data_IF_070699586488
#
_entry.id   IF_070699586488
#
_cell.length_a   1.000
_cell.length_b   1.000
_cell.length_c   1.000
_cell.angle_alpha   90.00
_cell.angle_beta   90.00
_cell.angle_gamma   90.00
#
_symmetry.space_group_name_H-M   'P 1'
#
loop_
_entity.id
_entity.type
_entity.pdbx_description
1 polymer ?
#
# COMPACT_ATOMS: atom_id res chain seq x y z
N UNK A 1 -0.14 -8.44 -25.63
CA UNK A 1 -0.87 -8.15 -23.93
C UNK A 1 0.14 -8.55 -22.74
N UNK A 2 0.35 -7.35 -22.32
CA UNK A 2 1.18 -7.61 -20.94
C UNK A 2 0.51 -7.51 -20.00
N UNK A 3 0.30 -8.35 -18.66
CA UNK A 3 0.21 -7.94 -17.55
C UNK A 3 0.98 -6.95 -16.74
N UNK A 4 -0.24 -6.07 -16.05
CA UNK A 4 1.00 -4.34 -15.20
C UNK A 4 0.06 -4.81 -14.11
N UNK A 5 0.78 -4.35 -13.06
CA UNK A 5 0.26 -3.92 -11.70
C UNK A 5 0.80 -2.18 -11.57
N UNK A 6 -0.91 -1.34 -11.13
CA UNK A 6 -0.89 -0.57 -11.55
C UNK A 6 -0.09 -0.09 -10.15
N UNK A 7 0.39 0.86 -10.52
CA UNK A 7 1.23 1.79 -9.13
C UNK A 7 0.85 3.34 -8.86
N UNK A 8 -0.49 3.59 -9.37
CA UNK A 8 -1.03 4.41 -9.29
C UNK A 8 -2.32 4.32 -9.74
N UNK A 9 -3.29 5.28 -9.04
CA UNK A 9 -4.88 5.15 -9.78
C UNK A 9 -4.76 5.76 -11.32
N UNK A 10 -5.63 4.84 -12.25
CA UNK A 10 -5.21 4.99 -13.26
C UNK A 10 -6.77 5.54 -13.93
N UNK A 11 -7.28 6.99 -14.04
CA UNK A 11 -8.21 7.17 -14.50
C UNK A 11 -8.68 6.21 -16.11
N UNK A 12 -10.08 6.41 -16.11
CA UNK A 12 -10.71 5.67 -17.01
C UNK A 12 -10.33 6.66 -18.46
N UNK A 13 -9.91 5.79 -19.32
CA UNK A 13 -9.58 6.28 -20.77
C UNK A 13 -7.98 7.47 -21.00
N UNK A 14 -7.45 7.13 -20.24
CA UNK A 14 -5.91 8.01 -19.78
C UNK A 14 -5.33 6.99 -21.31
N UNK A 15 -5.05 5.83 -21.12
CA UNK A 15 -4.26 5.07 -22.05
C UNK A 15 -5.36 4.45 -23.62
N UNK A 16 -6.76 4.70 -23.57
CA UNK A 16 -7.32 3.99 -24.55
C UNK A 16 -8.76 4.57 -24.35
N UNK A 17 -9.50 3.78 -25.40
CA UNK A 17 -11.21 4.28 -25.34
C UNK A 17 -11.42 2.55 -24.95
N UNK A 18 -12.57 2.61 -23.50
CA UNK A 18 -12.74 1.18 -22.96
C UNK A 18 -11.87 1.05 -22.14
N UNK A 19 -11.18 1.92 -21.55
CA UNK A 19 -10.35 1.42 -19.98
C UNK A 19 -11.34 1.95 -18.92
N UNK A 20 -11.59 0.97 -18.06
CA UNK A 20 -11.78 1.43 -16.97
C UNK A 20 -11.27 1.89 -15.75
N UNK A 21 -11.57 2.76 -15.04
CA UNK A 21 -10.90 3.09 -14.04
C UNK A 21 -10.04 2.04 -13.09
N UNK A 22 -8.63 2.20 -13.07
CA UNK A 22 -7.98 1.22 -12.04
C UNK A 22 -7.42 1.64 -10.79
N UNK A 23 -8.12 0.66 -9.91
CA UNK A 23 -7.47 1.24 -8.47
C UNK A 23 -6.15 1.50 -8.57
N UNK A 24 -5.03 1.57 -7.73
CA UNK A 24 -3.31 1.54 -7.23
C UNK A 24 -3.32 0.07 -7.12
N UNK A 25 -2.42 -0.42 -7.30
CA UNK A 25 -2.00 -1.84 -6.50
C UNK A 25 -2.69 -3.18 -8.11
N UNK A 26 -4.21 -2.22 -8.67
CA UNK A 26 -5.06 -3.63 -9.40
C UNK A 26 -4.10 -4.04 -9.76
N UNK A 27 -4.27 -5.48 -10.37
CA UNK A 27 -3.72 -6.10 -11.90
C UNK A 27 -4.76 -5.80 -13.06
N UNK A 28 -3.90 -5.49 -14.07
CA UNK A 28 -5.09 -5.34 -15.38
C UNK A 28 -3.88 -5.80 -16.50
N UNK A 29 -4.64 -6.31 -17.86
CA UNK A 29 -3.98 -6.76 -18.59
C UNK A 29 -4.29 -5.31 -19.86
N UNK A 30 -2.99 -5.06 -20.69
CA UNK A 30 -2.83 -3.85 -21.50
C UNK A 30 -2.36 -4.29 -23.07
N UNK A 31 -2.36 -3.95 -23.86
CA UNK A 31 -1.46 -4.10 -25.32
C UNK A 31 0.12 -3.32 -24.83
N UNK A 32 0.63 -4.44 -25.44
CA UNK A 32 2.61 -3.76 -25.43
C UNK A 32 2.98 -2.76 -25.33
N UNK A 33 2.51 -2.11 -26.29
CA UNK A 33 2.19 -0.40 -27.04
C UNK A 33 2.33 0.11 -25.50
N UNK A 34 0.77 -0.47 -24.75
CA UNK A 34 0.60 0.95 -23.71
C UNK A 34 1.14 0.63 -22.46
N UNK A 35 1.63 -0.75 -21.98
CA UNK A 35 2.28 -1.68 -20.80
C UNK A 35 3.97 -0.29 -21.10
N UNK A 36 4.45 -0.41 -22.01
CA UNK A 36 6.05 -0.06 -21.95
C UNK A 36 5.84 1.86 -21.76
N UNK A 37 4.73 2.08 -22.10
CA UNK A 37 4.28 3.63 -21.89
C UNK A 37 3.95 3.95 -20.42
N UNK A 38 2.85 2.78 -19.70
CA UNK A 38 2.97 2.98 -18.31
C UNK A 38 3.68 2.55 -17.38
N UNK A 39 4.96 2.20 -17.86
CA UNK A 39 5.82 1.18 -16.71
C UNK A 39 6.88 2.91 -17.17
N UNK A 40 7.46 3.07 -18.64
CA UNK A 40 8.44 4.42 -18.54
C UNK A 40 7.36 5.72 -17.76
N UNK A 41 6.10 6.00 -17.80
CA UNK A 41 5.60 6.67 -16.41
C UNK A 41 5.52 6.57 -15.09
N UNK A 42 5.88 5.69 -14.95
CA UNK A 42 5.74 5.27 -13.42
C UNK A 42 4.08 4.87 -13.09
N UNK A 43 3.06 4.80 -13.98
CA UNK A 43 1.85 4.64 -13.57
C UNK A 43 1.48 3.04 -13.24
N UNK A 44 2.11 2.11 -13.86
CA UNK A 44 2.21 0.47 -13.76
C UNK A 44 3.84 -0.01 -13.73
N UNK A 45 3.57 -1.66 -13.33
CA UNK A 45 4.99 -2.20 -13.60
C UNK A 45 4.51 -3.64 -14.14
N UNK A 46 5.63 -4.58 -14.18
CA UNK A 46 5.27 -5.51 -15.31
C UNK A 46 5.25 -6.57 -14.19
N UNK A 47 4.09 -7.20 -14.65
CA UNK A 47 3.62 -8.58 -13.92
C UNK A 47 3.99 -9.74 -13.97
N UNK A 48 5.57 -9.99 -13.99
CA UNK A 48 6.62 -11.32 -14.22
C UNK A 48 6.13 -12.40 -13.36
N UNK A 49 5.35 -12.64 -13.25
CA UNK A 49 5.32 -14.25 -12.41
C UNK A 49 3.48 -14.43 -12.41
N UNK A 50 2.95 -15.62 -12.79
CA UNK A 50 1.69 -16.49 -12.82
C UNK A 50 1.51 -16.89 -11.29
N UNK A 51 0.09 -17.01 -11.07
CA UNK A 51 -0.31 -16.51 -10.25
C UNK A 51 -2.17 -17.96 -9.59
N UNK A 52 -2.66 -17.21 -8.36
CA UNK A 52 -3.19 -16.01 -8.42
C UNK A 52 -3.92 -15.54 -7.02
N UNK A 53 -4.93 -14.68 -6.65
CA UNK A 53 -5.79 -14.65 -6.24
C UNK A 53 -5.50 -13.31 -5.49
N UNK A 54 -6.47 -12.40 -5.41
CA UNK A 54 -7.65 -11.11 -4.67
C UNK A 54 -6.65 -11.08 -2.95
N UNK A 55 -5.53 -10.88 -3.03
CA UNK A 55 -4.93 -10.83 -1.64
C UNK A 55 -3.68 -9.18 -1.64
N UNK A 56 -4.33 -8.52 -0.90
CA UNK A 56 -3.07 -7.15 -0.88
C UNK A 56 -1.90 -8.21 -0.98
N UNK A 57 -0.79 -8.03 -1.08
CA UNK A 57 0.11 -8.13 -1.38
C UNK A 57 0.81 -7.87 -1.00
N UNK A 58 0.89 -7.68 0.40
CA UNK A 58 2.34 -6.53 0.96
C UNK A 58 3.57 -6.95 0.27
N UNK A 59 4.32 -6.37 -0.39
CA UNK A 59 5.55 -6.40 -0.44
C UNK A 59 6.07 -6.63 0.72
N UNK A 60 6.94 -7.46 0.99
CA UNK A 60 7.52 -8.10 2.29
C UNK A 60 8.78 -6.98 2.38
N UNK A 61 7.87 -5.82 2.62
CA UNK A 61 8.60 -4.18 2.92
C UNK A 61 9.21 -4.74 4.37
N UNK A 62 10.19 -4.19 4.89
CA UNK A 62 10.60 -3.96 6.08
C UNK A 62 9.14 -3.41 6.71
N UNK A 63 8.43 -4.44 7.95
CA UNK A 63 7.73 -3.99 9.02
C UNK A 63 8.31 -2.78 9.93
N UNK A 64 7.56 -1.79 10.16
CA UNK A 64 7.70 -0.67 10.80
C UNK A 64 6.91 -0.75 11.56
N UNK A 65 7.43 -0.82 13.41
CA UNK A 65 6.30 -0.48 14.62
C UNK A 65 6.03 0.92 14.98
N UNK A 66 4.68 1.08 14.56
CA UNK A 66 4.50 2.46 14.77
C UNK A 66 3.27 2.76 16.09
N UNK A 67 2.65 3.50 16.64
CA UNK A 67 1.91 3.78 17.52
C UNK A 67 0.41 4.46 16.86
N UNK A 68 -0.88 3.54 17.32
CA UNK A 68 -1.99 4.46 16.76
C UNK A 68 -2.36 5.31 17.80
N UNK A 69 -2.89 6.72 17.09
CA UNK A 69 -3.00 7.82 17.49
C UNK A 69 -4.91 7.85 17.91
N UNK A 70 -5.42 7.06 17.18
CA UNK A 70 -6.83 6.79 17.19
C UNK A 70 -7.26 5.39 17.37
N UNK A 71 -8.42 5.34 17.47
CA UNK A 71 -9.06 3.95 17.30
C UNK A 71 -9.37 3.70 15.73
N UNK A 72 -8.84 2.56 15.14
CA UNK A 72 -9.10 2.52 13.40
C UNK A 72 -9.43 0.80 13.29
N UNK A 73 -9.40 0.53 11.95
CA UNK A 73 -9.12 -0.61 11.64
C UNK A 73 -8.29 -1.47 11.79
N UNK A 74 -7.00 -0.93 12.18
CA UNK A 74 -5.86 -1.50 12.70
C UNK A 74 -5.75 -1.79 14.63
N UNK A 75 -6.61 -1.06 15.18
CA UNK A 75 -6.47 -1.07 16.23
C UNK A 75 -7.08 0.02 17.26
N UNK A 76 -6.90 -0.12 18.63
CA UNK A 76 -7.16 1.24 19.37
C UNK A 76 -5.89 2.05 19.57
N UNK A 77 -6.57 3.13 19.90
CA UNK A 77 -5.55 4.36 20.24
C UNK A 77 -4.62 3.90 21.12
N UNK A 78 -3.41 4.17 21.40
CA UNK A 78 -2.23 3.62 21.84
C UNK A 78 -1.60 1.71 21.77
N UNK A 79 -2.40 1.68 20.99
CA UNK A 79 -2.03 -0.12 20.53
C UNK A 79 -0.44 0.34 19.30
N UNK A 80 0.25 -0.93 19.78
CA UNK A 80 1.24 -0.62 18.89
C UNK A 80 0.95 -1.94 17.69
N UNK A 81 1.09 -1.56 16.66
CA UNK A 81 1.09 -2.05 15.42
C UNK A 81 2.46 -2.18 14.11
N UNK A 82 2.09 -3.62 13.43
CA UNK A 82 3.32 -3.79 12.66
C UNK A 82 2.72 -3.13 10.93
N UNK A 83 3.11 -2.29 10.60
CA UNK A 83 2.85 -1.93 9.66
C UNK A 83 3.69 -1.64 8.22
N UNK A 84 3.30 -1.81 6.96
CA UNK A 84 4.88 -1.56 6.19
C UNK A 84 5.43 -0.14 6.39
N UNK A 85 6.80 -0.45 5.58
CA UNK A 85 7.20 0.72 5.60
C UNK A 85 6.99 2.22 5.00
N UNK A 86 6.36 1.32 3.66
CA UNK A 86 6.11 2.41 3.02
C UNK A 86 4.41 3.28 2.85
N UNK A 87 3.91 2.69 4.10
CA UNK A 87 2.18 3.19 4.49
C UNK A 87 2.70 4.06 6.30
N UNK A 88 3.94 3.77 6.57
CA UNK A 88 4.27 4.60 7.90
C UNK A 88 3.65 5.74 7.33
N UNK A 89 4.63 6.82 6.29
CA UNK A 89 4.68 7.82 6.52
C UNK A 89 3.18 8.70 5.94
N UNK A 90 1.81 7.25 5.34
CA UNK A 90 0.87 7.68 4.84
C UNK A 90 -0.04 7.94 6.36
N UNK A 91 -0.20 7.15 7.17
CA UNK A 91 -0.85 6.71 8.36
C UNK A 91 -0.32 7.77 9.31
N UNK A 92 1.21 8.77 9.42
CA UNK A 92 1.49 9.59 10.27
C UNK A 92 0.64 11.06 9.37
N UNK A 93 0.92 11.33 8.57
CA UNK A 93 0.39 12.41 7.27
C UNK A 93 -1.25 12.33 8.02
N UNK A 94 -1.56 11.50 7.64
CA UNK A 94 -2.99 11.26 8.08
C UNK A 94 -3.77 11.44 9.57
N UNK A 95 -2.46 11.52 9.88
CA UNK A 95 -2.95 11.34 11.56
C UNK A 95 -3.16 10.48 12.50
N UNK A 96 -2.99 9.15 11.86
CA UNK A 96 -3.39 7.97 12.19
C UNK A 96 -2.32 6.96 13.16
N UNK A 97 -1.05 6.65 12.60
CA UNK A 97 -0.14 6.35 13.58
C UNK A 97 1.15 7.10 13.51
N UNK A 98 2.07 6.94 14.87
CA UNK A 98 3.19 7.85 15.08
C UNK A 98 3.76 6.19 15.45
N UNK A 99 5.20 6.85 14.18
CA UNK A 99 6.43 6.07 14.55
C UNK A 99 7.97 6.45 14.96
N UNK A 100 7.33 7.33 16.43
CA UNK A 100 8.55 8.05 17.21
C UNK A 100 8.68 6.99 17.62
N UNK A 101 10.05 6.62 17.82
CA UNK A 101 10.74 5.60 18.74
C UNK A 101 10.61 5.76 20.26
N UNK A 102 10.37 7.14 20.57
CA UNK A 102 10.13 7.34 22.35
C UNK A 102 8.41 7.08 22.21
N UNK A 103 7.41 7.69 21.32
CA UNK A 103 6.11 7.37 21.44
C UNK A 103 5.79 5.67 21.40
N UNK A 104 5.91 4.93 21.04
CA UNK A 104 6.07 3.20 20.43
C UNK A 104 6.39 2.98 21.88
N UNK A 105 8.00 3.10 22.04
CA UNK A 105 8.42 2.78 22.98
C UNK A 105 7.47 2.86 24.40
N UNK A 106 7.00 3.88 24.75
CA UNK A 106 6.15 4.21 26.07
C UNK A 106 4.58 3.54 25.70
N UNK A 107 4.33 3.53 24.08
CA UNK A 107 3.02 2.53 23.89
C UNK A 107 3.08 0.82 24.41
N UNK A 108 4.42 0.55 23.89
CA UNK A 108 4.78 -0.81 24.31
C UNK A 108 4.67 -1.03 26.07
N UNK A 109 4.91 -0.12 26.93
CA UNK A 109 4.60 -0.24 28.10
C UNK A 109 3.48 -0.46 28.75
N UNK A 110 2.20 -0.20 27.69
CA UNK A 110 0.92 -0.11 28.32
C UNK A 110 0.40 -1.55 28.53
N UNK A 111 -0.27 -1.93 29.42
CA UNK A 111 -1.09 -3.08 29.76
C UNK A 111 -1.64 -3.87 28.36
N UNK A 112 -2.16 -3.33 27.36
CA UNK A 112 -2.89 -3.85 26.40
C UNK A 112 -1.86 -4.30 25.15
N UNK A 113 -0.49 -3.34 25.07
CA UNK A 113 0.42 -3.91 24.54
C UNK A 113 1.85 -5.05 24.79
N UNK A 114 0.81 -5.50 26.54
CA UNK A 114 2.08 -6.49 27.07
C UNK A 114 1.20 -7.86 26.52
N UNK A 115 1.52 -8.54 25.69
CA UNK A 115 1.28 -9.75 25.59
C UNK A 115 2.38 -10.90 26.29
#
# INVERSE_FOLDING_TARGET
>A
MKTLIALLAIAAGKYGEGQVAIDEGTKFEVPDDIADKMVTTGDARLDDAAPPEGSKQAKSGKKTKVRLLMDSALGNANDVVEVDAGEVKTLERDGVADSDKAAVSYAQTLPQNKA
#
